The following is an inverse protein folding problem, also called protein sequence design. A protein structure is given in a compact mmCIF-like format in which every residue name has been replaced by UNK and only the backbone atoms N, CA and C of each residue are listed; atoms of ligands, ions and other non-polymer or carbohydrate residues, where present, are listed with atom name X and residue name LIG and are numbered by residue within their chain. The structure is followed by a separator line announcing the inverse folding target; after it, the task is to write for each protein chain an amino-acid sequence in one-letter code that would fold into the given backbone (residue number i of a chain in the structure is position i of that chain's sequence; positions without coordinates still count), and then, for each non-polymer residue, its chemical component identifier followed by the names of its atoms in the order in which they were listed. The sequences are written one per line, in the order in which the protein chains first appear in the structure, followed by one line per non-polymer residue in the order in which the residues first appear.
data_IF_374066670319
#
_entry.id   IF_374066670319
#
_cell.length_a   1.000
_cell.length_b   1.000
_cell.length_c   1.000
_cell.angle_alpha   90.00
_cell.angle_beta   90.00
_cell.angle_gamma   90.00
#
_symmetry.space_group_name_H-M   'P 1'
#
loop_
_entity.id
_entity.type
_entity.pdbx_description
1 polymer ?
#
# COMPACT_ATOMS: atom_id res chain seq x y z
N UNK A 1 17.23 -6.24 -10.74
CA UNK A 1 16.49 -5.36 -10.49
C UNK A 1 16.71 -3.93 -9.59
N UNK A 2 16.68 -2.37 -9.87
CA UNK A 2 17.04 -1.60 -8.66
C UNK A 2 16.43 -1.77 -7.58
N UNK A 3 17.52 -1.13 -6.68
CA UNK A 3 16.76 -0.52 -5.33
C UNK A 3 16.10 0.20 -5.02
N UNK A 4 15.10 0.10 -4.31
CA UNK A 4 13.64 1.00 -4.18
C UNK A 4 14.03 1.94 -2.51
N UNK A 5 13.95 2.75 -2.52
CA UNK A 5 14.59 3.10 -0.77
C UNK A 5 13.85 4.60 -0.91
N UNK A 6 13.59 5.04 0.29
CA UNK A 6 13.15 6.40 0.68
C UNK A 6 13.38 6.48 2.16
N UNK A 7 14.32 7.81 2.01
CA UNK A 7 14.91 7.91 3.61
C UNK A 7 15.20 6.74 4.56
N UNK A 8 15.16 6.30 5.25
CA UNK A 8 15.15 5.22 6.38
C UNK A 8 14.96 3.95 5.96
N UNK A 9 14.08 3.87 4.90
CA UNK A 9 13.68 2.62 4.18
C UNK A 9 14.14 1.96 3.27
N UNK A 10 14.10 0.84 3.06
CA UNK A 10 14.81 0.41 1.62
C UNK A 10 13.51 -0.97 1.53
N UNK A 11 13.21 -0.79 0.41
CA UNK A 11 12.19 -2.37 -0.42
C UNK A 11 13.02 -3.40 -0.99
N UNK A 12 12.60 -4.84 -0.39
CA UNK A 12 13.32 -5.99 -1.01
C UNK A 12 12.28 -6.64 -1.67
N UNK A 13 11.95 -6.79 -3.23
CA UNK A 13 11.61 -7.86 -3.96
C UNK A 13 11.38 -9.54 -3.01
N UNK A 14 10.45 -9.75 -2.30
CA UNK A 14 9.72 -10.71 -1.72
C UNK A 14 9.22 -11.92 -2.75
N UNK A 15 7.85 -11.88 -3.54
CA UNK A 15 7.47 -12.02 -4.17
C UNK A 15 6.60 -11.56 -5.56
N UNK A 16 7.01 -12.33 -6.44
CA UNK A 16 6.01 -11.67 -7.50
C UNK A 16 4.61 -12.82 -7.76
N UNK A 17 3.26 -12.52 -7.47
CA UNK A 17 1.96 -13.86 -7.36
C UNK A 17 1.42 -13.25 -8.85
N UNK A 18 1.10 -14.54 -9.64
CA UNK A 18 0.30 -14.10 -10.76
C UNK A 18 -0.60 -15.14 -10.81
N UNK A 19 -1.75 -15.22 -11.00
CA UNK A 19 -2.61 -15.66 -11.58
C UNK A 19 -3.34 -16.25 -10.26
N UNK A 20 -4.00 -15.24 -9.11
CA UNK A 20 -4.69 -15.88 -8.08
C UNK A 20 -6.32 -15.48 -8.08
N UNK A 21 -6.92 -16.55 -8.15
CA UNK A 21 -8.32 -16.77 -8.51
C UNK A 21 -9.04 -15.46 -9.40
N UNK A 22 -8.39 -15.05 -10.33
CA UNK A 22 -9.28 -13.90 -11.60
C UNK A 22 -8.54 -12.84 -11.27
N UNK A 23 -7.79 -12.37 -10.04
CA UNK A 23 -7.40 -10.96 -9.75
C UNK A 23 -6.17 -11.09 -10.35
N UNK A 24 -5.67 -9.52 -10.61
CA UNK A 24 -4.46 -9.40 -11.15
C UNK A 24 -3.05 -9.69 -10.60
N UNK A 25 -2.28 -9.76 -11.00
CA UNK A 25 -0.70 -10.43 -10.01
C UNK A 25 -0.68 -8.87 -9.16
N UNK A 26 0.04 -9.17 -8.20
CA UNK A 26 0.81 -8.24 -7.47
C UNK A 26 2.04 -8.86 -6.95
N UNK A 27 3.04 -7.78 -5.99
CA UNK A 27 4.29 -7.81 -6.09
C UNK A 27 4.25 -7.69 -4.13
N UNK A 28 5.20 -8.63 -3.69
CA UNK A 28 5.22 -8.21 -2.12
C UNK A 28 6.48 -7.80 -1.88
N UNK A 29 7.02 -6.95 -1.19
CA UNK A 29 8.05 -6.48 -0.73
C UNK A 29 8.10 -6.26 1.01
N UNK A 30 9.37 -6.63 1.54
CA UNK A 30 9.90 -6.82 2.76
C UNK A 30 9.87 -5.14 2.62
N UNK A 31 10.10 -4.61 4.33
CA UNK A 31 10.43 -3.17 4.41
C UNK A 31 11.93 -3.45 5.07
N UNK A 32 12.34 -2.81 5.06
CA UNK A 32 13.92 -2.86 5.61
C UNK A 32 14.04 -1.46 5.82
N UNK A 33 15.01 -1.15 7.38
CA UNK A 33 15.23 -0.16 7.81
C UNK A 33 16.39 -0.04 8.20
N UNK A 34 17.68 1.11 7.76
CA UNK A 34 19.01 1.05 8.39
C UNK A 34 19.22 0.72 9.78
N UNK A 35 19.72 0.13 9.77
CA UNK A 35 20.43 -0.51 10.96
C UNK A 35 19.73 -1.42 11.62
N UNK A 36 18.53 -2.21 11.18
CA UNK A 36 17.48 -3.23 11.78
C UNK A 36 18.12 -4.67 10.71
N UNK A 37 18.48 -5.18 11.75
CA UNK A 37 18.68 -6.55 10.70
C UNK A 37 17.71 -7.56 10.34
N UNK A 38 16.29 -7.14 10.31
CA UNK A 38 15.19 -7.81 9.92
C UNK A 38 14.38 -6.75 9.50
N UNK A 39 13.48 -7.79 8.68
CA UNK A 39 12.34 -6.46 7.90
C UNK A 39 11.51 -6.29 9.24
N UNK A 40 11.07 -5.00 8.85
CA UNK A 40 10.14 -4.34 10.41
C UNK A 40 8.37 -4.18 9.31
N UNK A 41 8.76 -4.95 8.17
CA UNK A 41 7.01 -5.31 7.53
C UNK A 41 7.20 -5.62 6.56
N UNK A 42 5.41 -5.33 5.86
CA UNK A 42 5.42 -5.50 4.07
C UNK A 42 4.47 -4.65 3.35
N UNK A 43 4.91 -4.47 2.44
CA UNK A 43 3.90 -3.74 1.29
C UNK A 43 3.95 -5.12 0.07
N UNK A 44 2.72 -4.18 -0.38
CA UNK A 44 2.46 -5.06 -1.47
C UNK A 44 1.93 -4.07 -2.76
N UNK A 45 1.79 -4.09 -3.70
CA UNK A 45 1.34 -3.12 -4.96
C UNK A 45 0.48 -4.12 -5.67
N UNK A 46 -0.90 -4.38 -5.68
CA UNK A 46 -1.48 -4.99 -6.50
C UNK A 46 -1.99 -4.25 -7.71
N UNK A 47 -1.79 -5.01 -8.93
CA UNK A 47 -1.98 -4.64 -10.32
C UNK A 47 -3.36 -4.61 -10.52
N UNK A 48 -3.93 -3.81 -11.03
CA UNK A 48 -5.06 -3.61 -11.92
C UNK A 48 -5.97 -2.40 -11.75
N UNK A 49 -7.08 -2.50 -12.48
CA UNK A 49 -7.84 -1.20 -12.42
C UNK A 49 -8.76 -0.51 -11.20
N UNK A 50 -8.77 0.79 -11.06
CA UNK A 50 -9.44 1.02 -9.84
C UNK A 50 -10.71 0.02 -9.11
N UNK A 51 -11.21 -0.08 -10.35
CA UNK A 51 -12.43 -0.79 -9.97
C UNK A 51 -12.20 -2.21 -9.30
N UNK A 52 -11.01 -2.85 -9.51
CA UNK A 52 -10.82 -4.06 -9.13
C UNK A 52 -10.15 -4.05 -7.33
N UNK A 53 -9.48 -2.90 -7.47
CA UNK A 53 -8.97 -2.58 -5.91
C UNK A 53 -9.65 -1.62 -5.20
N UNK A 54 -11.30 -0.99 -5.18
CA UNK A 54 -11.78 -0.21 -4.44
C UNK A 54 -11.82 -0.51 -3.32
N UNK A 55 -11.68 -1.25 -2.83
CA UNK A 55 -11.72 -1.76 -0.79
C UNK A 55 -10.73 -1.98 -0.68
N UNK A 56 -9.50 -3.07 -1.63
CA UNK A 56 -8.24 -3.51 -0.76
C UNK A 56 -7.63 -2.13 -1.05
N UNK A 57 -7.91 -1.20 -1.84
CA UNK A 57 -6.69 -0.09 -2.41
C UNK A 57 -5.28 -1.47 -3.40
N UNK A 58 -4.75 -0.54 -4.44
CA UNK A 58 -3.75 -1.14 -4.97
C UNK A 58 -2.23 -1.14 -4.03
N UNK A 59 -2.30 -0.96 -3.04
CA UNK A 59 -1.47 -0.78 -2.21
C UNK A 59 -2.17 -1.17 -0.63
N UNK A 60 -1.09 -1.84 0.00
CA UNK A 60 -1.32 -2.78 1.24
C UNK A 60 -0.59 -2.64 1.79
N UNK A 61 -0.13 -2.81 3.29
CA UNK A 61 1.13 -2.25 4.21
C UNK A 61 0.88 -2.63 5.62
N UNK A 62 1.45 -3.50 6.40
CA UNK A 62 1.58 -3.33 7.58
C UNK A 62 3.11 -3.22 8.28
N UNK A 63 3.01 -2.77 9.60
CA UNK A 63 4.41 -2.92 9.93
C UNK A 63 4.58 -3.23 11.48
N UNK A 64 5.58 -4.42 11.48
CA UNK A 64 5.57 -5.18 12.81
C UNK A 64 5.42 -4.21 14.05
N UNK A 65 4.93 -4.60 15.21
CA UNK A 65 3.93 -4.05 16.15
C UNK A 65 5.83 -3.49 17.27
N UNK A 66 6.57 -4.11 17.30
CA UNK A 66 8.23 -3.42 18.32
C UNK A 66 8.29 -1.95 16.93
N UNK A 67 8.26 -2.19 15.40
CA UNK A 67 9.13 -1.53 14.86
C UNK A 67 8.16 -0.14 14.33
N UNK A 68 6.79 -0.06 15.06
CA UNK A 68 5.67 0.86 14.57
C UNK A 68 6.00 2.88 15.28
N UNK A 69 5.23 3.53 14.69
CA UNK A 69 5.56 4.58 15.13
C UNK A 69 7.46 5.62 15.00
N UNK A 70 7.44 5.35 13.53
CA UNK A 70 8.90 5.74 12.68
C UNK A 70 8.44 5.60 11.67
N UNK A 71 6.94 5.90 11.40
CA UNK A 71 6.63 6.56 9.68
C UNK A 71 7.32 5.66 8.81
N UNK A 72 7.08 4.02 8.92
CA UNK A 72 8.13 3.53 7.78
C UNK A 72 7.14 3.20 6.80
N UNK A 73 5.59 2.72 7.09
CA UNK A 73 4.63 2.32 6.15
C UNK A 73 4.56 3.66 5.25
N UNK A 74 5.03 5.08 5.78
CA UNK A 74 4.70 6.01 4.56
C UNK A 74 5.88 6.16 4.00
N UNK A 75 6.67 6.00 4.23
CA UNK A 75 8.48 5.60 4.00
C UNK A 75 7.98 4.61 2.45
N UNK A 76 7.61 3.51 3.18
CA UNK A 76 7.59 2.30 2.03
C UNK A 76 6.69 2.70 1.23
N UNK A 77 6.04 3.12 1.44
CA UNK A 77 5.07 4.38 0.08
C UNK A 77 5.70 4.78 -0.78
N UNK A 78 6.61 5.93 -0.12
CA UNK A 78 7.19 6.63 -1.20
C UNK A 78 8.62 6.25 -2.11
N UNK A 79 8.97 5.15 -1.16
CA UNK A 79 9.94 4.39 -1.94
C UNK A 79 9.55 3.60 -3.01
N UNK A 80 8.48 3.13 -2.73
CA UNK A 80 7.70 2.43 -4.42
C UNK A 80 7.32 3.06 -5.11
N UNK A 81 6.85 4.78 -4.92
CA UNK A 81 6.17 5.27 -5.73
C UNK A 81 6.68 5.15 -7.38
N UNK A 82 8.19 5.37 -7.42
CA UNK A 82 9.00 5.08 -8.91
C UNK A 82 8.39 4.21 -9.24
N UNK A 83 9.02 3.17 -8.75
CA UNK A 83 8.44 1.52 -9.62
C UNK A 83 6.92 1.87 -10.32
N UNK A 84 5.93 2.08 -9.41
CA UNK A 84 4.21 2.17 -9.86
C UNK A 84 4.20 2.60 -10.45
N UNK A 85 4.71 3.66 -11.32
CA UNK A 85 5.16 5.34 -12.03
C UNK A 85 5.74 4.02 -13.26
N UNK A 86 6.87 3.42 -13.05
CA UNK A 86 7.25 2.31 -14.18
C UNK A 86 6.51 1.46 -14.65
N UNK A 87 5.13 1.05 -13.74
CA UNK A 87 4.55 0.01 -14.30
C UNK A 87 3.23 0.50 -15.34
N UNK A 88 3.44 2.26 -15.31
CA UNK A 88 2.60 2.55 -16.62
C UNK A 88 1.20 3.35 -15.63
N UNK A 89 1.57 3.13 -14.31
CA UNK A 89 0.26 4.22 -13.40
C UNK A 89 0.55 5.25 -13.16
N UNK A 90 -0.34 6.36 -13.03
CA UNK A 90 -0.16 7.78 -13.00
C UNK A 90 -1.00 7.98 -11.35
N UNK A 91 -1.82 7.30 -11.02
CA UNK A 91 -2.38 7.17 -9.78
C UNK A 91 -2.55 6.31 -9.30
N UNK A 92 -3.04 5.97 -7.34
CA UNK A 92 -3.17 4.81 -7.13
C UNK A 92 -4.17 4.91 -6.21
N UNK A 93 -5.04 3.92 -5.85
CA UNK A 93 -6.31 3.79 -4.86
C UNK A 93 -5.65 3.34 -3.55
N UNK A 94 -6.01 4.02 -2.38
CA UNK A 94 -5.53 3.29 -1.01
C UNK A 94 -6.47 3.18 -0.19
N UNK A 95 -6.61 2.24 1.10
CA UNK A 95 -8.10 2.27 1.44
C UNK A 95 -7.65 2.10 2.78
N UNK A 96 -8.56 2.23 3.47
CA UNK A 96 -8.29 1.85 5.21
C UNK A 96 -9.95 1.87 5.80
N UNK A 97 -9.30 1.11 7.26
CA UNK A 97 -11.04 0.78 7.92
C UNK A 97 -11.08 2.54 8.10
N UNK A 98 -12.26 3.14 8.89
CA UNK A 98 -12.60 4.12 8.88
C UNK A 98 -11.77 4.30 10.74
N UNK A 99 -11.90 3.37 11.33
CA UNK A 99 -11.59 3.40 12.54
C UNK A 99 -9.73 3.05 12.81
N UNK A 100 -8.91 3.30 11.51
CA UNK A 100 -7.31 2.66 11.72
C UNK A 100 -6.83 4.39 11.54
N UNK A 101 -6.42 4.72 12.75
CA UNK A 101 -6.13 5.94 12.62
C UNK A 101 -4.92 6.36 12.29
N UNK A 102 -3.72 4.87 12.42
CA UNK A 102 -2.46 5.12 11.59
C UNK A 102 -2.56 4.90 10.30
N UNK A 103 -3.54 4.22 9.85
CA UNK A 103 -3.06 4.15 8.64
C UNK A 103 -4.24 5.34 7.95
N UNK A 104 -4.97 6.00 8.30
CA UNK A 104 -5.47 7.38 7.87
C UNK A 104 -4.52 8.11 7.87
N UNK A 105 -3.43 8.65 8.97
CA UNK A 105 -2.37 9.67 9.21
C UNK A 105 -1.29 9.62 7.81
N UNK A 106 -0.85 8.12 7.63
CA UNK A 106 -0.26 7.75 6.88
C UNK A 106 -0.69 7.88 5.90
N UNK A 107 -1.75 8.16 5.03
CA UNK A 107 -2.26 8.08 3.92
C UNK A 107 -2.59 9.65 3.45
N UNK A 108 -2.83 10.19 4.60
CA UNK A 108 -3.15 11.77 4.59
C UNK A 108 -1.92 12.37 4.38
N UNK A 109 -0.86 11.69 5.01
CA UNK A 109 0.90 11.73 4.96
C UNK A 109 1.52 12.14 3.41
N UNK A 110 1.02 11.09 2.72
CA UNK A 110 1.27 11.26 1.39
C UNK A 110 0.41 11.82 0.51
N UNK A 111 -0.74 12.66 0.92
CA UNK A 111 -1.33 13.73 -0.06
C UNK A 111 -2.56 13.28 -0.70
N UNK A 112 -2.32 12.22 -0.19
CA UNK A 112 -3.72 11.78 -1.07
C UNK A 112 -5.15 12.32 -0.79
N UNK A 113 -6.06 12.68 -1.40
CA UNK A 113 -7.30 12.84 -2.03
C UNK A 113 -8.23 12.35 -1.14
N UNK A 114 -9.01 12.25 0.08
CA UNK A 114 -9.87 11.44 0.14
C UNK A 114 -11.19 11.36 -0.57
N UNK A 115 -11.77 10.52 -1.25
CA UNK A 115 -12.88 10.40 -2.42
C UNK A 115 -13.85 10.04 -1.77
N UNK A 116 -14.11 9.32 -0.24
CA UNK A 116 -15.47 8.58 -0.08
C UNK A 116 -15.20 7.17 0.71
N UNK A 117 -16.15 7.40 1.62
CA UNK A 117 -16.32 5.96 2.85
C UNK A 117 -17.45 5.21 2.05
N UNK A 118 -17.51 4.13 1.45
CA UNK A 118 -17.73 2.89 1.40
C UNK A 118 -18.61 1.33 2.19
N UNK A 119 -19.43 0.96 2.39
CA UNK A 119 -19.63 -0.74 3.03
C UNK A 119 -18.70 -1.57 1.77
N UNK A 120 -17.82 -2.45 2.43
CA UNK A 120 -17.57 -3.63 1.90
C UNK A 120 -18.55 -4.40 1.32
N UNK A 121 -19.09 -4.65 0.20
CA UNK A 121 -20.05 -5.67 -0.60
C UNK A 121 -19.97 -6.96 -0.15
N UNK A 122 -21.21 -7.74 0.28
CA UNK A 122 -21.50 -8.91 0.94
C UNK A 122 -20.18 -9.96 -0.03
N UNK A 123 -20.12 -9.64 -1.07
CA UNK A 123 -19.18 -10.77 -1.80
C UNK A 123 -17.82 -10.80 -1.85
N UNK A 124 -17.36 -9.51 -1.10
CA UNK A 124 -16.10 -9.26 -0.94
C UNK A 124 -15.55 -9.51 0.55
N UNK A 125 -16.68 -9.52 1.22
CA UNK A 125 -16.53 -9.32 2.83
C UNK A 125 -15.54 -10.67 3.27
N UNK A 126 -15.95 -11.72 2.54
CA UNK A 126 -14.56 -13.15 2.63
C UNK A 126 -13.37 -12.27 2.83
N UNK A 127 -13.02 -11.37 1.54
CA UNK A 127 -11.50 -10.72 1.76
C UNK A 127 -10.73 -10.30 2.72
N UNK A 128 -11.69 -9.65 4.11
CA UNK A 128 -11.22 -8.53 4.97
C UNK A 128 -11.89 -9.13 6.25
N UNK A 129 -11.10 -8.65 7.02
CA UNK A 129 -11.72 -8.88 9.02
C UNK A 129 -13.34 -8.93 9.13
N UNK A 130 -13.94 -9.86 9.65
CA UNK A 130 -15.43 -9.49 10.35
C UNK A 130 -15.65 -8.55 10.65
N UNK A 131 -14.53 -7.11 11.51
CA UNK A 131 -14.82 -6.00 11.74
C UNK A 131 -14.72 -4.84 10.95
N UNK A 132 -13.94 -5.37 9.76
CA UNK A 132 -14.03 -3.92 8.56
C UNK A 132 -15.33 -4.66 7.86
N UNK A 133 -16.06 -3.47 7.48
CA UNK A 133 -17.74 -3.48 7.22
C UNK A 133 -17.53 -2.09 5.93
N UNK A 134 -16.49 -1.56 6.45
CA UNK A 134 -16.39 -0.30 5.32
C UNK A 134 -15.03 0.16 5.16
N UNK A 135 -14.92 0.70 3.69
CA UNK A 135 -13.76 1.20 3.84
C UNK A 135 -13.60 3.09 3.26
N UNK A 136 -12.63 3.73 3.94
CA UNK A 136 -11.89 5.12 3.54
C UNK A 136 -11.42 4.51 1.96
N UNK A 137 -11.72 5.08 0.55
CA UNK A 137 -11.11 5.59 0.06
C UNK A 137 -10.37 6.84 -0.81
N UNK A 138 -9.19 6.63 -0.45
CA UNK A 138 -8.02 7.32 -0.74
C UNK A 138 -7.57 7.52 -2.33
N UNK A 139 -7.75 8.63 -3.47
CA UNK A 139 -6.85 8.70 -4.62
C UNK A 139 -5.33 9.36 -4.34
N UNK A 140 -4.32 8.69 -4.39
CA UNK A 140 -3.45 8.92 -4.75
C UNK A 140 -2.50 9.19 -6.01
N UNK A 141 -2.07 10.48 -5.99
CA UNK A 141 -1.66 11.01 -7.59
C UNK A 141 0.11 11.14 -7.57
N UNK A 142 0.51 9.75 -8.23
CA UNK A 142 1.95 9.64 -8.11
C UNK A 142 2.64 11.10 -8.95
N UNK A 143 3.87 11.10 -8.60
CA UNK A 143 4.84 12.51 -9.06
C UNK A 143 6.23 11.87 -9.21
N UNK A 144 6.80 12.25 -10.49
CA UNK A 144 7.76 11.81 -10.90
C UNK A 144 8.63 12.65 -9.92
N UNK A 145 9.62 12.15 -9.37
CA UNK A 145 10.86 13.02 -8.96
C UNK A 145 11.63 13.95 -9.96
N UNK A 146 11.42 14.90 -9.76
CA UNK A 146 11.92 16.44 -10.22
C UNK A 146 13.40 16.65 -10.07
N UNK A 147 14.29 16.30 -10.90
CA UNK A 147 16.05 16.80 -10.41
C UNK A 147 16.02 18.66 -10.91
#
# INVERSE_FOLDING_TARGET
MKQLNYQNVILKLNEYVEDVDGWSPYYIFDIGAYSINEPVGRIVFRCGSDMEHEFAGHIGYSVDEPYRGHHYAYQACKALEEFILSLGYDHVLITCSPNNIASKKTIEKLGAEFVETKPIPSDLRKEFTVSETHKRIYYWQLQKETK
#
